data_IF_245825159266
#
_entry.id   IF_245825159266
#
_cell.length_a   1.000
_cell.length_b   1.000
_cell.length_c   1.000
_cell.angle_alpha   90.00
_cell.angle_beta   90.00
_cell.angle_gamma   90.00
#
_symmetry.space_group_name_H-M   'P 1'
#
loop_
_entity.id
_entity.type
_entity.pdbx_description
1 polymer ?
#
# COMPACT_ATOMS: atom_id res chain seq x y z
N UNK A 1 22.13 -14.44 9.48
CA UNK A 1 21.14 -15.26 8.47
C UNK A 1 20.20 -14.31 8.55
N UNK A 2 19.74 -13.74 6.95
CA UNK A 2 18.71 -13.29 6.87
C UNK A 2 17.45 -13.46 7.06
N UNK A 3 16.32 -13.38 7.38
CA UNK A 3 15.70 -14.39 7.81
C UNK A 3 14.80 -14.40 6.16
N UNK A 4 13.50 -15.46 5.58
CA UNK A 4 13.26 -15.62 4.94
C UNK A 4 12.10 -15.19 4.55
N UNK A 5 11.18 -13.87 3.63
CA UNK A 5 10.42 -13.42 3.61
C UNK A 5 9.36 -14.74 2.98
N UNK A 6 8.14 -14.62 3.85
CA UNK A 6 7.27 -15.53 3.72
C UNK A 6 5.64 -14.97 3.18
N UNK A 7 5.16 -16.23 2.13
CA UNK A 7 4.17 -15.75 1.44
C UNK A 7 3.22 -16.94 1.86
N UNK A 8 2.09 -15.93 2.01
CA UNK A 8 0.50 -16.72 1.57
C UNK A 8 -0.53 -15.92 1.35
N UNK A 9 -1.37 -16.97 0.72
CA UNK A 9 -2.40 -16.19 0.23
C UNK A 9 -3.84 -16.38 0.64
N UNK A 10 -4.64 -15.44 1.23
CA UNK A 10 -5.74 -15.40 1.77
C UNK A 10 -6.80 -15.21 0.88
N UNK A 11 -8.08 -15.91 1.33
CA UNK A 11 -9.50 -16.51 0.29
C UNK A 11 -10.85 -16.07 0.86
N UNK A 12 -10.66 -15.57 2.12
CA UNK A 12 -11.70 -16.13 3.14
C UNK A 12 -12.71 -14.86 2.75
N UNK A 13 -12.50 -13.54 2.29
CA UNK A 13 -13.11 -12.52 1.99
C UNK A 13 -12.53 -11.78 0.89
N UNK A 14 -12.31 -12.82 -0.81
CA UNK A 14 -11.56 -12.18 -1.55
C UNK A 14 -10.22 -13.14 -1.39
N UNK A 15 -9.25 -11.83 -2.96
CA UNK A 15 -8.16 -12.83 -3.13
C UNK A 15 -6.89 -11.72 -2.47
N UNK A 16 -6.30 -12.20 -1.48
CA UNK A 16 -5.23 -11.11 -1.43
C UNK A 16 -3.92 -12.00 -1.34
N UNK A 17 -2.98 -11.96 -2.02
CA UNK A 17 -1.43 -12.25 -2.02
C UNK A 17 -0.41 -11.23 -0.58
N UNK A 18 0.11 -12.29 0.14
CA UNK A 18 0.53 -11.10 1.29
C UNK A 18 1.80 -12.02 2.14
N UNK A 19 2.94 -11.43 1.22
CA UNK A 19 4.17 -11.16 1.84
C UNK A 19 4.87 -10.22 3.32
N UNK A 20 6.08 -11.19 3.95
CA UNK A 20 6.13 -10.84 4.76
C UNK A 20 7.66 -10.75 4.99
N UNK A 21 7.62 -9.94 5.40
CA UNK A 21 9.86 -9.48 5.56
C UNK A 21 9.92 -8.79 7.58
N UNK A 22 10.59 -9.94 7.59
CA UNK A 22 10.63 -9.87 8.74
C UNK A 22 11.80 -8.82 9.50
N UNK A 23 12.68 -8.12 8.69
CA UNK A 23 13.51 -7.24 8.65
C UNK A 23 14.80 -7.31 9.29
N UNK A 24 15.72 -6.66 9.76
CA UNK A 24 17.03 -7.02 10.56
C UNK A 24 16.79 -7.70 11.79
N UNK A 25 17.26 -8.28 12.54
CA UNK A 25 17.00 -8.85 13.57
C UNK A 25 16.38 -8.23 14.50
N UNK A 26 15.50 -8.12 15.68
CA UNK A 26 15.15 -7.25 16.54
C UNK A 26 16.13 -7.19 17.76
N UNK A 27 16.62 -5.95 17.88
CA UNK A 27 17.36 -5.89 19.24
C UNK A 27 16.45 -5.61 20.18
N UNK A 28 16.25 -6.48 20.91
CA UNK A 28 15.49 -6.32 22.51
C UNK A 28 13.35 -5.85 21.73
N UNK A 29 12.79 -6.59 22.14
CA UNK A 29 11.33 -5.96 22.53
C UNK A 29 10.97 -6.61 23.82
N UNK A 30 10.71 -5.61 24.79
CA UNK A 30 10.21 -5.62 25.67
C UNK A 30 8.66 -6.22 25.87
N UNK A 31 7.85 -6.85 26.33
CA UNK A 31 6.39 -6.67 25.95
C UNK A 31 5.34 -5.69 26.65
N UNK A 32 5.40 -5.15 25.62
CA UNK A 32 4.68 -4.07 26.25
C UNK A 32 3.17 -4.17 25.60
N UNK A 33 2.17 -3.97 27.06
CA UNK A 33 1.15 -4.59 27.18
C UNK A 33 0.26 -3.46 25.68
N UNK A 34 -1.31 -3.91 25.30
CA UNK A 34 -1.91 -3.42 24.42
C UNK A 34 -2.51 -2.01 23.98
N UNK A 35 -1.49 -1.47 23.33
CA UNK A 35 -1.46 -0.04 22.90
C UNK A 35 -2.02 -0.29 21.60
N UNK A 36 -2.95 0.56 20.82
CA UNK A 36 -3.26 0.77 19.67
C UNK A 36 -2.51 0.85 18.80
N UNK A 37 -2.47 -0.03 17.22
CA UNK A 37 -1.51 -0.07 16.33
C UNK A 37 -1.39 1.53 15.27
N UNK A 38 0.04 2.10 15.38
CA UNK A 38 0.48 3.14 14.27
C UNK A 38 0.48 2.33 13.10
N UNK A 39 -0.42 2.84 11.81
CA UNK A 39 0.10 2.38 10.43
C UNK A 39 0.76 2.91 9.62
N UNK A 40 1.76 2.76 8.90
CA UNK A 40 1.40 3.49 7.66
C UNK A 40 1.57 2.19 6.82
N UNK A 41 0.82 3.16 5.41
CA UNK A 41 0.44 2.42 4.25
C UNK A 41 0.71 2.89 2.76
N UNK A 42 1.91 2.36 2.52
CA UNK A 42 2.31 2.82 1.37
C UNK A 42 1.59 2.18 -0.61
N UNK A 43 1.65 2.98 -1.42
CA UNK A 43 1.40 2.29 -2.36
C UNK A 43 2.63 1.84 -3.15
N UNK A 44 2.45 0.74 -4.24
CA UNK A 44 3.84 0.06 -4.53
C UNK A 44 4.05 1.02 -5.95
N UNK A 45 3.50 1.20 -6.76
CA UNK A 45 3.97 2.02 -8.12
C UNK A 45 4.06 3.32 -8.11
N UNK A 46 5.25 4.22 -8.30
CA UNK A 46 4.84 5.50 -8.43
C UNK A 46 4.58 6.02 -7.36
N UNK A 47 4.94 5.49 -6.07
CA UNK A 47 4.61 5.92 -4.32
C UNK A 47 6.07 5.21 -4.28
N UNK A 48 5.73 4.08 -3.78
CA UNK A 48 7.30 3.20 -3.15
C UNK A 48 8.65 3.31 -3.80
N UNK A 49 8.65 2.80 -5.22
CA UNK A 49 9.10 2.29 -6.26
C UNK A 49 8.69 2.82 -7.79
N UNK A 50 9.73 2.83 -8.76
CA UNK A 50 9.61 3.12 -9.89
C UNK A 50 10.45 2.39 -10.65
N UNK A 51 9.56 2.14 -12.17
CA UNK A 51 10.88 0.78 -12.67
C UNK A 51 11.96 1.79 -13.59
N UNK A 52 12.79 1.20 -13.63
CA UNK A 52 14.42 2.15 -14.65
C UNK A 52 14.41 2.17 -15.52
N UNK A 53 13.01 1.70 -16.42
CA UNK A 53 13.13 1.71 -17.81
C UNK A 53 11.79 2.61 -18.06
N UNK A 54 11.14 2.79 -17.35
CA UNK A 54 10.29 3.83 -17.79
C UNK A 54 8.80 3.17 -17.34
N UNK A 55 8.82 1.54 -17.61
CA UNK A 55 7.67 1.30 -18.05
C UNK A 55 6.53 1.20 -16.56
N UNK A 56 5.30 0.92 -16.30
CA UNK A 56 4.35 0.93 -15.26
C UNK A 56 4.77 -0.26 -14.34
N UNK A 57 5.49 -1.24 -15.31
CA UNK A 57 5.23 -2.30 -14.17
C UNK A 57 6.57 -3.45 -14.15
N UNK A 58 7.47 -2.70 -14.34
CA UNK A 58 8.87 -2.88 -14.93
C UNK A 58 8.76 -4.44 -15.71
N UNK A 59 10.01 -4.23 -16.61
CA UNK A 59 10.27 -5.64 -17.02
C UNK A 59 10.62 -6.75 -16.37
N UNK A 60 11.57 -7.35 -15.58
CA UNK A 60 11.54 -7.88 -14.60
C UNK A 60 11.98 -7.19 -13.02
N UNK A 61 12.26 -8.68 -12.32
CA UNK A 61 12.82 -8.31 -10.79
C UNK A 61 13.82 -7.75 -10.44
N UNK A 62 14.19 -6.88 -11.59
CA UNK A 62 15.36 -5.91 -11.36
C UNK A 62 15.39 -4.94 -11.93
N UNK A 63 14.25 -4.39 -12.54
CA UNK A 63 13.78 -3.51 -12.74
C UNK A 63 13.32 -2.45 -12.25
N UNK A 64 13.83 -2.18 -10.85
CA UNK A 64 12.81 -1.13 -10.09
C UNK A 64 14.26 -0.20 -9.55
N UNK A 65 13.18 1.23 -9.16
CA UNK A 65 14.72 2.01 -7.63
C UNK A 65 13.41 2.51 -7.09
N UNK A 66 14.00 2.84 -6.06
CA UNK A 66 13.02 4.31 -4.54
C UNK A 66 12.45 4.63 -6.06
N UNK A 67 11.02 5.07 -5.92
CA UNK A 67 10.63 6.42 -5.98
C UNK A 67 11.20 7.66 -5.89
N UNK A 68 12.04 7.80 -4.79
CA UNK A 68 13.15 9.15 -4.43
C UNK A 68 14.16 8.20 -3.61
N UNK A 69 15.16 9.09 -3.23
CA UNK A 69 15.79 8.22 -1.99
C UNK A 69 15.44 8.63 -0.98
N UNK A 70 15.07 9.60 -0.50
CA UNK A 70 14.31 9.50 0.86
C UNK A 70 13.38 8.24 1.32
N UNK A 71 12.86 7.69 0.69
CA UNK A 71 11.80 6.26 0.74
C UNK A 71 12.06 5.78 1.88
N UNK A 72 13.59 5.05 1.63
CA UNK A 72 13.60 4.27 2.31
C UNK A 72 14.00 4.86 4.12
N UNK A 73 15.07 5.85 3.86
CA UNK A 73 15.13 6.54 5.06
C UNK A 73 14.51 7.13 5.95
N UNK A 74 12.62 7.49 5.52
CA UNK A 74 11.31 7.86 6.40
C UNK A 74 11.04 6.77 6.99
N UNK A 75 10.99 5.45 5.69
CA UNK A 75 10.19 4.71 6.25
C UNK A 75 10.60 3.48 7.67
N UNK A 76 12.39 3.84 7.11
CA UNK A 76 12.80 3.26 8.57
C UNK A 76 12.98 3.96 9.86
N UNK A 77 12.99 5.37 9.29
CA UNK A 77 12.30 6.41 10.71
C UNK A 77 11.27 6.09 11.73
N UNK A 78 9.96 5.57 10.73
CA UNK A 78 8.46 5.28 11.13
C UNK A 78 8.98 3.81 11.75
N UNK A 79 9.46 3.05 11.29
CA UNK A 79 9.74 1.60 12.27
C UNK A 79 10.24 1.90 13.17
N UNK A 80 11.02 2.48 13.54
CA UNK A 80 11.77 2.90 14.69
C UNK A 80 10.76 4.04 15.70
N UNK A 81 10.23 4.26 14.99
CA UNK A 81 9.02 5.10 16.06
C UNK A 81 7.48 4.18 15.99
N UNK A 82 7.67 2.78 15.89
CA UNK A 82 6.86 1.80 16.18
C UNK A 82 5.88 1.71 15.52
N UNK A 83 6.02 2.05 14.23
CA UNK A 83 4.66 2.22 13.13
C UNK A 83 4.69 0.41 12.62
N UNK A 84 3.88 0.29 12.14
CA UNK A 84 3.73 -0.75 11.03
C UNK A 84 3.99 -0.78 9.56
N UNK A 85 4.72 -0.80 8.96
CA UNK A 85 4.92 -0.73 7.88
C UNK A 85 4.61 -1.45 6.70
N UNK A 86 3.30 -1.14 6.15
CA UNK A 86 2.59 -1.68 4.96
C UNK A 86 2.98 -1.13 3.60
N UNK A 87 3.22 -2.39 2.89
CA UNK A 87 2.92 -1.64 1.44
C UNK A 87 1.73 -2.52 0.68
N UNK A 88 1.00 -1.76 0.15
CA UNK A 88 -0.61 -2.18 -0.71
C UNK A 88 -0.56 -1.66 -2.11
N UNK A 89 -0.76 -3.28 -2.96
CA UNK A 89 -0.75 -2.71 -4.66
C UNK A 89 -2.47 -3.44 -4.61
N UNK A 90 -2.75 -3.21 -5.71
CA UNK A 90 -3.63 -3.69 -6.49
C UNK A 90 -2.77 -4.23 -8.24
N UNK A 91 -3.18 -5.68 -7.84
CA UNK A 91 -2.44 -6.39 -9.20
C UNK A 91 -3.78 -7.31 -9.28
N UNK A 92 -4.64 -7.30 -10.43
CA UNK A 92 -5.15 -8.75 -11.13
C UNK A 92 -4.79 -9.38 -12.25
N UNK A 93 -3.79 -9.91 -11.74
CA UNK A 93 -2.67 -10.76 -12.60
C UNK A 93 -2.26 -11.51 -12.18
N UNK A 94 -2.13 -11.45 -11.04
CA UNK A 94 -0.72 -12.45 -9.96
C UNK A 94 -1.87 -13.86 -9.55
N UNK A 95 -3.06 -13.55 -9.97
CA UNK A 95 -3.72 -15.05 -9.43
C UNK A 95 -4.65 -15.48 -10.98
N UNK A 96 -5.35 -16.98 -11.17
CA UNK A 96 -6.62 -16.45 -11.71
C UNK A 96 -7.72 -15.92 -10.72
N UNK A 97 -9.14 -16.65 -11.73
CA UNK A 97 -10.16 -16.40 -11.03
C UNK A 97 -10.56 -17.30 -9.87
N UNK A 98 -9.95 -18.67 -9.82
CA UNK A 98 -10.23 -19.34 -8.48
C UNK A 98 -8.78 -18.64 -7.37
N UNK A 99 -8.18 -18.54 -7.65
CA UNK A 99 -6.94 -17.29 -6.94
C UNK A 99 -5.78 -17.96 -6.75
N UNK A 100 -5.74 -19.36 -7.81
CA UNK A 100 -4.32 -19.95 -7.55
C UNK A 100 -3.50 -18.71 -8.38
N UNK A 101 -2.21 -18.74 -8.33
CA UNK A 101 -0.95 -18.12 -8.52
C UNK A 101 -1.03 -18.44 -9.93
N UNK A 102 -0.73 -17.85 -10.65
CA UNK A 102 -0.26 -17.45 -12.18
C UNK A 102 1.39 -16.98 -12.36
N UNK A 103 2.19 -17.56 -13.42
CA UNK A 103 3.40 -17.26 -13.57
C UNK A 103 3.91 -16.05 -13.36
N UNK A 104 3.44 -15.16 -13.50
CA UNK A 104 3.64 -13.24 -13.08
C UNK A 104 3.88 -13.42 -11.67
N UNK A 105 3.02 -13.94 -11.17
CA UNK A 105 3.12 -13.94 -9.58
C UNK A 105 5.14 -14.18 -9.07
N UNK A 106 5.31 -15.27 -9.34
CA UNK A 106 6.59 -15.90 -9.71
C UNK A 106 7.58 -14.38 -9.39
N UNK A 107 7.64 -13.47 -10.33
CA UNK A 107 8.42 -12.65 -10.75
C UNK A 107 8.48 -11.57 -10.29
N UNK A 108 6.71 -11.65 -10.14
CA UNK A 108 6.32 -9.83 -8.65
C UNK A 108 6.69 -10.26 -7.42
N UNK A 109 6.94 -11.77 -6.77
CA UNK A 109 7.37 -12.23 -5.29
C UNK A 109 8.96 -11.78 -5.41
N UNK A 110 9.97 -12.14 -6.63
CA UNK A 110 11.27 -12.16 -6.28
C UNK A 110 11.46 -10.67 -6.12
N UNK A 111 10.89 -9.68 -7.16
CA UNK A 111 11.06 -8.38 -7.17
C UNK A 111 10.81 -7.72 -5.71
N UNK A 112 9.57 -8.14 -5.22
CA UNK A 112 9.14 -7.65 -3.83
C UNK A 112 9.87 -7.93 -2.82
N UNK A 113 10.58 -9.57 -2.66
CA UNK A 113 11.40 -9.92 -2.00
C UNK A 113 12.85 -8.81 -1.59
N UNK A 114 13.62 -8.90 -2.90
CA UNK A 114 14.33 -7.05 -3.51
C UNK A 114 13.96 -5.85 -2.47
N UNK A 115 12.69 -5.44 -3.08
CA UNK A 115 12.43 -3.92 -2.39
C UNK A 115 12.24 -4.29 -0.80
N UNK A 116 11.39 -5.31 0.16
CA UNK A 116 11.55 -5.65 1.26
C UNK A 116 12.59 -5.80 1.72
N UNK A 117 13.42 -6.15 1.16
CA UNK A 117 14.92 -6.55 2.21
C UNK A 117 15.72 -5.66 1.88
N UNK A 118 15.97 -4.98 1.01
CA UNK A 118 16.35 -3.62 0.77
C UNK A 118 16.05 -2.21 1.75
N UNK A 119 14.98 -2.31 2.07
CA UNK A 119 14.23 -1.65 3.51
C UNK A 119 14.81 -1.63 5.09
N UNK A 120 15.26 -2.94 4.78
CA UNK A 120 15.75 -3.74 6.24
C UNK A 120 15.25 -3.27 7.34
N UNK A 121 14.03 -3.35 7.25
CA UNK A 121 12.91 -3.17 8.58
C UNK A 121 11.54 -4.44 8.27
N UNK A 122 10.62 -4.62 9.36
CA UNK A 122 9.91 -5.57 9.04
C UNK A 122 8.81 -4.67 8.00
N UNK A 123 8.48 -5.24 7.51
CA UNK A 123 7.45 -4.87 6.14
C UNK A 123 6.63 -5.66 5.74
N UNK A 124 5.24 -5.42 5.94
CA UNK A 124 4.00 -6.42 5.21
C UNK A 124 3.12 -6.26 3.97
N UNK A 125 3.61 -6.79 2.67
CA UNK A 125 2.95 -6.38 1.66
C UNK A 125 1.79 -7.64 1.33
N UNK A 126 0.79 -6.80 1.15
CA UNK A 126 -0.90 -6.28 0.73
C UNK A 126 -1.08 -6.62 -0.56
N UNK A 127 -1.41 -7.71 -1.23
CA UNK A 127 -1.85 -7.32 -2.90
C UNK A 127 -3.02 -7.91 -3.03
N UNK A 128 -3.88 -6.81 -3.20
CA UNK A 128 -5.30 -7.57 -4.11
C UNK A 128 -5.30 -8.15 -5.60
N UNK A 129 -5.50 -9.12 -5.68
CA UNK A 129 -5.42 -9.95 -6.67
C UNK A 129 -6.63 -9.99 -7.56
N UNK A 130 -7.74 -9.33 -7.54
CA UNK A 130 -8.95 -9.53 -7.52
C UNK A 130 -10.12 -8.79 -7.40
N UNK A 131 -10.90 -8.44 -8.68
CA UNK A 131 -11.62 -7.14 -7.89
C UNK A 131 -12.92 -7.12 -7.68
N UNK A 132 -12.76 -7.83 -5.99
CA UNK A 132 -13.35 -7.74 -5.27
C UNK A 132 -13.56 -6.73 -3.66
N UNK A 133 -13.51 -6.92 -2.49
CA UNK A 133 -13.70 -6.00 -1.61
C UNK A 133 -12.52 -5.63 -1.25
N UNK A 134 -11.42 -6.13 -1.09
CA UNK A 134 -9.92 -5.65 -1.55
C UNK A 134 -9.25 -4.80 -2.13
N UNK A 135 -9.55 -4.85 -3.62
CA UNK A 135 -9.09 -4.08 -4.17
C UNK A 135 -9.22 -2.59 -4.67
N UNK A 136 -8.70 -1.68 -3.71
CA UNK A 136 -8.80 -0.20 -3.67
C UNK A 136 -9.64 0.52 -4.39
N UNK A 137 -10.38 1.12 -4.35
CA UNK A 137 -10.84 1.97 -3.22
C UNK A 137 -11.27 1.24 -1.95
N UNK A 138 -11.56 -0.12 -2.19
CA UNK A 138 -12.34 -0.80 -1.25
C UNK A 138 -11.67 -0.70 0.28
N UNK A 139 -12.00 -1.01 1.17
CA UNK A 139 -11.70 -1.22 2.72
C UNK A 139 -10.73 -2.40 3.24
N UNK A 140 -11.05 -3.25 2.18
CA UNK A 140 -10.75 -4.38 2.73
C UNK A 140 -9.31 -5.14 3.49
N UNK A 141 -8.09 -4.29 2.52
CA UNK A 141 -6.90 -4.67 2.35
C UNK A 141 -6.48 -3.84 3.98
N UNK A 142 -7.33 -2.70 4.47
CA UNK A 142 -7.14 -1.76 5.31
C UNK A 142 -7.41 -3.02 6.77
N UNK A 143 -8.85 -3.08 6.77
CA UNK A 143 -9.64 -4.12 7.74
C UNK A 143 -8.92 -5.11 8.07
N UNK A 144 -8.20 -5.73 7.33
CA UNK A 144 -7.25 -7.32 7.51
C UNK A 144 -5.93 -7.25 8.16
N UNK A 145 -5.17 -5.38 8.44
CA UNK A 145 -3.72 -5.18 8.80
C UNK A 145 -3.62 -5.86 10.17
N UNK A 146 -4.55 -5.48 11.68
CA UNK A 146 -4.21 -6.31 12.65
C UNK A 146 -3.95 -7.81 12.27
N UNK A 147 -4.70 -8.81 11.98
CA UNK A 147 -4.80 -9.74 11.14
C UNK A 147 -3.23 -10.46 10.82
N UNK A 148 -3.30 -9.76 9.86
CA UNK A 148 -2.22 -10.32 9.34
C UNK A 148 -0.82 -10.16 9.37
N UNK A 149 -0.76 -8.86 10.47
CA UNK A 149 0.56 -8.30 11.29
C UNK A 149 1.00 -9.28 12.32
N UNK A 150 0.22 -10.14 12.92
CA UNK A 150 0.07 -10.26 14.14
C UNK A 150 -0.49 -9.69 15.51
N UNK A 151 -1.48 -8.93 14.96
CA UNK A 151 -1.99 -7.98 16.22
C UNK A 151 -3.50 -8.11 16.19
N UNK A 152 -3.86 -9.03 15.58
CA UNK A 152 -5.25 -9.21 16.13
C UNK A 152 -5.78 -9.22 17.68
N UNK A 153 -6.86 -8.22 17.93
CA UNK A 153 -7.07 -7.97 18.69
C UNK A 153 -6.75 -6.30 19.26
N UNK A 154 -5.97 -6.03 18.21
CA UNK A 154 -5.62 -4.69 18.48
C UNK A 154 -6.32 -3.68 17.42
N UNK A 155 -6.89 -2.41 17.77
CA UNK A 155 -7.30 -1.21 16.96
C UNK A 155 -6.20 -0.55 16.21
N UNK A 156 -6.36 0.06 15.32
CA UNK A 156 -5.49 1.25 14.58
C UNK A 156 -6.14 2.34 15.08
N UNK A 157 -4.72 3.20 15.32
CA UNK A 157 -4.77 4.18 15.95
C UNK A 157 -5.28 5.07 14.41
N UNK A 158 -6.18 5.48 14.30
CA UNK A 158 -6.73 6.30 12.82
C UNK A 158 -5.98 7.38 12.65
N UNK A 159 -5.91 8.30 13.81
CA UNK A 159 -5.45 9.71 13.77
C UNK A 159 -3.97 9.47 14.04
N UNK A 160 -3.17 8.59 14.06
CA UNK A 160 -1.66 8.55 14.21
C UNK A 160 -1.12 7.65 12.71
N UNK A 161 -2.50 7.08 12.15
CA UNK A 161 -2.37 6.12 10.73
C UNK A 161 -2.02 6.80 9.55
N UNK A 162 -1.53 6.83 8.33
CA UNK A 162 -1.40 7.12 7.28
C UNK A 162 -1.65 6.53 6.05
N UNK A 163 -2.14 7.06 4.99
CA UNK A 163 -2.11 5.90 3.33
C UNK A 163 -0.82 7.12 2.65
N UNK A 164 -0.40 6.68 1.84
CA UNK A 164 0.76 7.45 0.90
C UNK A 164 0.47 6.68 -0.76
N UNK A 165 -0.19 7.27 -1.27
CA UNK A 165 -0.12 7.21 -2.91
C UNK A 165 -0.18 7.81 -3.91
N UNK A 166 0.14 7.49 -5.08
CA UNK A 166 -0.08 8.58 -5.97
C UNK A 166 -1.03 8.39 -7.07
N UNK A 167 -2.08 7.34 -6.52
CA UNK A 167 -4.08 8.06 -7.68
C UNK A 167 -4.35 8.33 -6.31
N UNK A 168 -4.17 10.14 -6.32
CA UNK A 168 -4.57 11.28 -5.64
C UNK A 168 -5.70 11.76 -6.22
N UNK A 169 -6.05 11.21 -7.49
CA UNK A 169 -6.91 12.18 -8.22
C UNK A 169 -6.32 13.55 -8.57
N UNK A 170 -5.61 13.59 -8.50
CA UNK A 170 -4.65 15.23 -9.50
C UNK A 170 -5.52 14.99 -11.19
N UNK A 171 -4.96 16.57 -11.89
CA UNK A 171 -5.09 16.22 -13.46
C UNK A 171 -4.32 15.18 -14.00
N UNK A 172 -2.96 15.23 -13.94
CA UNK A 172 -2.65 13.71 -14.27
C UNK A 172 -2.29 12.86 -13.69
N UNK A 173 -3.27 12.30 -12.56
CA UNK A 173 -3.29 10.96 -11.89
C UNK A 173 -4.42 10.25 -13.07
N UNK A 174 -4.29 8.77 -13.05
CA UNK A 174 -4.69 7.95 -13.67
C UNK A 174 -6.06 7.42 -13.29
N UNK A 175 -6.40 7.76 -11.61
CA UNK A 175 -6.93 7.25 -10.90
C UNK A 175 -6.86 8.41 -9.65
N UNK A 176 -7.79 7.83 -8.77
CA UNK A 176 -8.04 8.42 -7.27
C UNK A 176 -8.42 7.28 -5.88
N UNK A 177 -7.77 6.04 -6.29
CA UNK A 177 -8.09 5.12 -5.65
C UNK A 177 -7.26 4.65 -4.52
N UNK A 178 -6.02 5.97 -4.24
CA UNK A 178 -5.44 5.54 -3.09
C UNK A 178 -6.17 6.59 -2.34
N UNK A 179 -6.29 7.82 -2.54
CA UNK A 179 -7.50 8.81 -2.48
C UNK A 179 -8.24 8.64 -1.03
N UNK A 180 -9.34 7.69 -2.42
CA UNK A 180 -10.10 6.92 -1.79
C UNK A 180 -10.64 5.87 -0.48
N UNK A 181 -9.64 5.34 -1.15
CA UNK A 181 -9.04 3.99 0.23
C UNK A 181 -8.40 4.89 1.57
N UNK A 182 -7.80 5.61 1.43
CA UNK A 182 -7.87 6.19 3.02
C UNK A 182 -9.05 6.79 3.55
N UNK A 183 -9.84 7.38 2.78
CA UNK A 183 -10.86 8.12 3.11
C UNK A 183 -12.12 7.13 3.74
N UNK A 184 -12.36 5.67 3.14
CA UNK A 184 -12.77 4.81 3.05
C UNK A 184 -12.33 4.09 4.70
N UNK A 185 -10.98 4.29 4.54
CA UNK A 185 -10.45 3.75 6.11
C UNK A 185 -10.17 4.86 7.26
N UNK A 186 -11.19 5.82 6.88
CA UNK A 186 -11.05 7.15 7.79
C UNK A 186 -9.96 7.47 8.50
N UNK A 187 -8.37 7.24 7.21
CA UNK A 187 -7.20 7.96 7.81
C UNK A 187 -6.65 9.03 7.17
N UNK A 188 -5.49 9.54 7.35
CA UNK A 188 -4.95 11.14 6.90
C UNK A 188 -4.21 10.66 5.18
N UNK A 189 -4.48 10.85 4.29
CA UNK A 189 -4.29 10.72 2.96
C UNK A 189 -2.70 11.84 2.74
N UNK A 190 -1.86 11.43 1.95
CA UNK A 190 -0.58 12.06 1.32
C UNK A 190 -0.17 11.19 0.19
N UNK A 191 0.07 12.30 -0.92
CA UNK A 191 0.65 12.03 -2.23
C UNK A 191 2.29 11.53 -1.27
N UNK A 192 3.24 10.84 -2.68
CA UNK A 192 4.30 10.48 -2.48
C UNK A 192 4.97 11.89 -2.32
N UNK A 193 4.58 12.65 -2.79
CA UNK A 193 5.90 14.14 -2.88
C UNK A 193 5.61 15.24 -1.84
N UNK A 194 4.17 15.07 -1.26
CA UNK A 194 4.20 15.37 0.09
C UNK A 194 4.77 14.78 1.49
N UNK A 195 4.50 13.39 1.15
CA UNK A 195 5.14 12.94 2.54
C UNK A 195 6.44 12.50 2.48
N UNK A 196 7.46 12.08 0.85
CA UNK A 196 8.52 11.96 1.02
C UNK A 196 9.38 13.36 1.07
N UNK A 197 9.04 14.28 0.55
CA UNK A 197 9.54 15.74 0.21
C UNK A 197 8.78 16.73 1.07
N UNK A 198 8.22 16.62 1.64
CA UNK A 198 7.36 17.70 2.45
C UNK A 198 6.99 18.98 1.41
N UNK A 199 6.63 18.28 -0.05
CA UNK A 199 6.07 19.39 -0.75
C UNK A 199 4.77 19.51 -0.65
N UNK A 200 3.93 20.95 -0.43
CA UNK A 200 2.87 21.59 -0.59
C UNK A 200 1.77 20.79 -1.34
N UNK A 201 0.84 20.80 -0.84
CA UNK A 201 -0.41 19.86 -1.23
C UNK A 201 -0.67 20.23 -2.30
N UNK A 202 -1.08 19.72 -3.62
CA UNK A 202 -1.50 19.95 -5.25
C UNK A 202 -2.90 19.73 -4.98
N UNK A 203 -3.96 21.08 -5.71
CA UNK A 203 -5.02 20.72 -6.07
C UNK A 203 -5.15 19.14 -6.15
N UNK A 204 -6.46 18.22 -5.91
CA UNK A 204 -7.22 17.16 -6.21
C UNK A 204 -8.80 17.27 -6.41
N UNK A 205 -8.62 16.42 -7.20
CA UNK A 205 -10.23 16.22 -7.30
C UNK A 205 -10.76 14.98 -7.61
N UNK A 206 -12.44 14.27 -7.08
CA UNK A 206 -12.57 13.17 -7.60
C UNK A 206 -12.61 12.76 -9.26
N UNK A 207 -12.10 11.74 -8.75
CA UNK A 207 -12.60 10.89 -10.71
C UNK A 207 -13.82 10.34 -10.78
N UNK A 208 -13.73 10.03 -9.50
CA UNK A 208 -15.53 9.39 -9.30
C UNK A 208 -15.95 9.61 -8.11
N UNK A 209 -17.02 9.79 -7.27
CA UNK A 209 -18.24 10.27 -6.46
C UNK A 209 -18.85 9.59 -6.70
N UNK A 210 -19.50 8.81 -5.70
CA UNK A 210 -20.70 7.54 -5.09
C UNK A 210 -21.93 8.61 -5.39
N UNK A 211 -21.67 9.77 -4.44
CA UNK A 211 -22.81 11.03 -4.54
C UNK A 211 -23.15 11.19 -5.58
N UNK A 212 -22.35 11.77 -6.82
CA UNK A 212 -22.70 12.56 -7.81
C UNK A 212 -24.23 11.31 -8.60
N UNK A 213 -23.89 10.09 -8.43
CA UNK A 213 -24.97 9.03 -8.91
C UNK A 213 -26.77 9.14 -7.75
N UNK A 214 -25.91 9.32 -6.54
CA UNK A 214 -27.29 9.31 -5.94
C UNK A 214 -27.92 10.57 -5.90
N UNK A 215 -27.29 12.38 -6.24
CA UNK A 215 -27.82 13.01 -6.29
C UNK A 215 -28.65 13.80 -8.35
N UNK A 216 -27.85 12.53 -8.71
CA UNK A 216 -27.80 13.45 -9.98
C UNK A 216 -27.07 14.19 -10.56
N UNK A 217 -26.39 14.58 -9.91
CA UNK A 217 -25.22 16.04 -10.28
C UNK A 217 -23.90 15.40 -11.39
N UNK A 218 -24.10 14.27 -11.80
CA UNK A 218 -22.80 14.02 -12.78
C UNK A 218 -22.68 15.07 -13.85
N UNK A 219 -23.24 15.77 -14.20
CA UNK A 219 -23.02 16.88 -15.14
C UNK A 219 -21.74 18.23 -14.64
N UNK A 220 -21.95 18.26 -13.59
CA UNK A 220 -21.54 19.72 -13.30
C UNK A 220 -20.21 19.92 -12.51
N UNK A 221 -19.04 18.96 -12.57
CA UNK A 221 -17.72 18.84 -12.15
C UNK A 221 -16.54 18.37 -13.37
N UNK A 222 -17.25 17.39 -14.12
CA UNK A 222 -16.97 17.26 -15.28
C UNK A 222 -16.29 17.90 -16.34
N UNK A 223 -16.51 19.36 -16.06
CA UNK A 223 -16.09 20.79 -16.90
C UNK A 223 -15.53 21.65 -15.80
N UNK A 224 -14.92 21.50 -14.98
CA UNK A 224 -13.95 22.32 -14.72
C UNK A 224 -12.58 22.58 -15.56
N UNK A 225 -13.31 23.61 -16.23
CA UNK A 225 -12.26 24.34 -17.55
C UNK A 225 -12.79 23.69 -18.78
#
# INVERSE_FOLDING_TARGET
>A
MERLVTWTVHRSQGIVLVGRCPGLTPEHGNTVVQENIKVIAVDLNQTLIVSKSGTLHGKDETDWKWWHESVPTKLRTLALENYTVIISSNQGRLTDLDGNEVPEAASFKRKMEHVMRSLRIPVTLLVACANDLNRKPRPGLWLMIPKVTGNEGRAIDKARSYIVGDAAGRTSDFSDSDLHWAMNAEVPFYTPEEFFLGEPQQPRSHKFHPEWHLDGNEEKECKGE
#
